data_IF_933719438455
#
_entry.id   IF_933719438455
#
_cell.length_a   1.000
_cell.length_b   1.000
_cell.length_c   1.000
_cell.angle_alpha   90.00
_cell.angle_beta   90.00
_cell.angle_gamma   90.00
#
_symmetry.space_group_name_H-M   'P 1'
#
loop_
_entity.id
_entity.type
_entity.pdbx_description
1 polymer ?
#
# COMPACT_ATOMS: atom_id res chain seq x y z
N UNK A 1 6.00 43.09 41.25
CA UNK A 1 6.39 44.41 40.98
C UNK A 1 6.97 44.89 39.72
N UNK A 2 8.53 43.91 39.16
CA UNK A 2 9.05 44.02 37.95
C UNK A 2 8.09 44.29 36.67
N UNK A 3 6.97 43.17 36.51
CA UNK A 3 6.02 43.13 35.27
C UNK A 3 5.63 43.75 35.25
N UNK A 4 5.15 44.84 35.90
CA UNK A 4 4.30 45.95 35.87
C UNK A 4 4.75 47.42 35.27
N UNK A 5 5.94 47.18 35.33
CA UNK A 5 6.59 48.39 34.81
C UNK A 5 7.18 48.60 33.57
N UNK A 6 7.16 47.20 33.01
CA UNK A 6 7.98 47.25 31.71
C UNK A 6 6.46 47.30 30.88
N UNK A 7 4.77 46.82 30.86
CA UNK A 7 3.80 47.06 30.86
C UNK A 7 3.92 48.63 30.71
N UNK A 8 4.07 49.55 31.58
CA UNK A 8 3.97 51.04 31.23
C UNK A 8 5.23 51.91 30.54
N UNK A 9 5.95 51.19 30.62
CA UNK A 9 7.44 51.58 29.63
C UNK A 9 6.82 51.72 28.02
N UNK A 10 6.37 49.99 27.94
CA UNK A 10 5.97 49.82 26.29
C UNK A 10 4.51 50.55 26.15
N UNK A 11 3.45 50.80 26.88
CA UNK A 11 2.83 52.03 26.51
C UNK A 11 3.00 53.66 26.19
N UNK A 12 4.27 54.14 27.15
CA UNK A 12 4.87 55.31 26.96
C UNK A 12 5.72 55.28 25.32
N UNK A 13 6.36 54.25 24.78
CA UNK A 13 7.29 54.02 23.81
C UNK A 13 5.94 54.15 23.00
N UNK A 14 4.84 53.27 22.56
CA UNK A 14 3.43 53.85 21.90
C UNK A 14 3.08 54.83 21.82
N UNK A 15 2.83 55.84 22.46
CA UNK A 15 2.58 57.04 22.82
C UNK A 15 3.42 58.20 21.88
N UNK A 16 4.97 58.05 22.43
CA UNK A 16 5.87 58.71 21.88
C UNK A 16 6.08 58.61 19.87
N UNK A 17 5.91 57.06 20.22
CA UNK A 17 6.06 56.67 18.28
C UNK A 17 4.69 57.40 17.70
N UNK A 18 3.13 57.45 18.54
CA UNK A 18 2.30 58.08 17.93
C UNK A 18 2.39 59.69 17.82
N UNK A 19 2.77 60.41 18.54
CA UNK A 19 3.78 61.80 19.05
C UNK A 19 4.69 62.27 17.27
N UNK A 20 5.53 61.20 17.16
CA UNK A 20 6.39 61.31 15.94
C UNK A 20 5.72 61.12 14.69
N UNK A 21 4.53 60.53 15.10
CA UNK A 21 3.87 59.87 13.32
C UNK A 21 3.46 61.10 13.16
N UNK A 22 2.45 61.80 13.88
CA UNK A 22 1.47 62.84 13.85
C UNK A 22 2.23 64.18 13.58
N UNK A 23 3.55 64.81 14.20
CA UNK A 23 4.36 65.49 13.88
C UNK A 23 5.23 65.51 12.42
N UNK A 24 5.19 64.11 11.61
CA UNK A 24 5.75 63.91 10.27
C UNK A 24 4.54 64.41 9.60
N UNK A 25 3.49 63.56 9.77
CA UNK A 25 2.01 64.25 9.03
C UNK A 25 1.38 65.06 8.92
N UNK A 26 1.68 66.21 10.07
CA UNK A 26 1.65 67.75 10.30
C UNK A 26 2.97 68.34 8.82
N UNK A 27 3.83 68.10 8.92
CA UNK A 27 4.82 68.74 8.54
C UNK A 27 5.03 68.11 6.97
N UNK A 28 4.67 67.16 6.75
CA UNK A 28 4.67 66.37 5.39
C UNK A 28 2.98 67.39 4.70
N UNK A 29 2.25 67.66 5.93
CA UNK A 29 0.66 68.12 5.35
C UNK A 29 1.00 69.23 4.95
N UNK A 30 1.50 70.02 5.63
CA UNK A 30 2.26 71.63 5.29
C UNK A 30 2.57 71.70 4.38
N UNK A 31 4.14 71.24 4.06
CA UNK A 31 4.83 71.10 3.00
C UNK A 31 4.37 70.70 1.51
N UNK A 32 2.78 69.75 1.42
CA UNK A 32 1.80 69.24 0.59
C UNK A 32 1.41 70.52 0.08
N UNK A 33 0.45 71.37 1.01
CA UNK A 33 -0.14 72.69 1.26
C UNK A 33 0.20 73.90 0.28
N UNK A 34 1.54 73.90 0.45
CA UNK A 34 2.36 74.86 -0.22
C UNK A 34 3.01 74.79 -1.62
N UNK A 35 3.10 72.84 -1.52
CA UNK A 35 3.37 72.58 -3.20
C UNK A 35 2.16 72.12 -3.94
N UNK A 36 1.18 71.69 -3.41
CA UNK A 36 -0.03 72.32 -3.91
C UNK A 36 -0.95 73.08 -4.48
N UNK A 37 -0.19 74.39 -3.53
CA UNK A 37 -0.36 75.59 -4.23
C UNK A 37 0.07 76.30 -5.99
N UNK A 38 1.94 76.13 -5.43
CA UNK A 38 2.49 76.27 -6.66
C UNK A 38 2.13 75.27 -7.49
N UNK A 39 1.65 73.85 -7.41
CA UNK A 39 1.16 73.31 -8.49
C UNK A 39 0.44 73.63 -9.46
N UNK A 40 -0.68 73.82 -8.47
CA UNK A 40 -2.20 74.65 -9.04
C UNK A 40 -1.48 76.35 -9.60
N UNK A 41 -1.03 77.15 -9.41
CA UNK A 41 -0.27 78.29 -10.11
C UNK A 41 0.62 77.78 -10.84
N UNK A 42 1.11 76.28 -11.53
CA UNK A 42 1.92 76.29 -12.67
C UNK A 42 0.84 75.65 -13.33
N UNK A 43 -0.31 74.33 -13.02
CA UNK A 43 -1.23 74.24 -13.94
C UNK A 43 -1.98 75.58 -14.87
N UNK A 44 -2.19 75.87 -13.90
CA UNK A 44 -3.51 77.73 -14.82
C UNK A 44 -2.59 78.26 -15.57
N UNK A 45 -0.87 78.01 -15.48
CA UNK A 45 -0.20 78.91 -16.47
C UNK A 45 -0.04 78.12 -17.60
N UNK A 46 0.88 76.35 -17.28
CA UNK A 46 0.81 75.43 -18.76
C UNK A 46 -0.64 75.78 -19.57
N UNK A 47 -1.96 75.87 -18.98
CA UNK A 47 -2.96 76.37 -19.97
C UNK A 47 -3.10 77.78 -20.51
N UNK A 48 -2.49 78.56 -19.95
CA UNK A 48 -2.25 80.12 -20.68
C UNK A 48 -1.05 79.92 -21.94
N UNK A 49 -0.25 79.27 -21.46
CA UNK A 49 0.14 78.70 -23.32
C UNK A 49 0.04 78.18 -23.70
N UNK A 50 -1.22 76.97 -23.73
CA UNK A 50 -1.94 76.29 -24.35
C UNK A 50 -1.61 74.78 -24.35
N UNK A 51 -0.83 74.39 -23.47
CA UNK A 51 -0.23 73.19 -23.11
C UNK A 51 -1.31 72.75 -22.14
N UNK A 52 -2.03 71.87 -22.08
CA UNK A 52 -2.78 70.76 -21.28
C UNK A 52 -1.53 69.88 -20.13
N UNK A 53 -1.88 69.91 -18.82
CA UNK A 53 -1.10 69.20 -18.04
C UNK A 53 -1.65 67.71 -18.22
N UNK A 54 -3.06 67.66 -18.85
CA UNK A 54 -3.40 65.99 -18.99
C UNK A 54 -2.88 65.83 -20.20
N UNK A 55 -2.59 66.72 -21.24
CA UNK A 55 -1.94 65.98 -22.03
C UNK A 55 -0.40 65.97 -22.14
N UNK A 56 0.42 66.53 -21.37
CA UNK A 56 1.55 66.27 -20.81
C UNK A 56 1.45 64.82 -20.11
N UNK A 57 0.98 64.94 -18.84
CA UNK A 57 0.76 63.52 -18.16
C UNK A 57 0.43 62.49 -18.73
N UNK A 58 -0.33 62.86 -19.70
CA UNK A 58 -1.41 61.34 -20.80
C UNK A 58 -0.27 61.23 -21.09
N UNK A 59 0.91 61.76 -22.16
CA UNK A 59 1.76 61.42 -22.70
C UNK A 59 3.29 60.65 -22.23
N UNK A 60 3.48 61.03 -20.91
CA UNK A 60 4.08 60.36 -20.16
C UNK A 60 3.91 59.53 -19.21
N UNK A 61 2.19 58.70 -19.13
CA UNK A 61 2.17 57.90 -18.71
C UNK A 61 1.65 56.89 -20.17
N UNK A 62 1.67 57.41 -20.83
CA UNK A 62 1.32 56.18 -22.48
C UNK A 62 3.11 55.41 -22.47
N UNK A 63 4.07 56.34 -21.85
CA UNK A 63 5.50 55.69 -22.36
C UNK A 63 6.34 56.00 -21.55
N UNK A 64 6.04 54.93 -20.58
CA UNK A 64 7.00 55.17 -19.33
C UNK A 64 8.66 55.46 -19.80
N UNK A 65 9.03 55.24 -20.66
CA UNK A 65 10.20 55.36 -21.29
C UNK A 65 10.37 56.62 -21.42
N UNK A 66 9.66 57.58 -21.40
CA UNK A 66 10.46 58.98 -21.27
C UNK A 66 11.61 59.56 -20.24
N UNK A 67 12.41 59.46 -20.96
CA UNK A 67 13.98 59.59 -20.84
C UNK A 67 13.71 61.14 -20.73
N UNK A 68 14.36 61.81 -19.84
CA UNK A 68 15.28 63.63 -19.47
C UNK A 68 15.11 63.67 -21.30
N UNK A 69 15.75 62.79 -22.13
CA UNK A 69 16.21 63.23 -23.21
C UNK A 69 15.18 63.45 -24.04
N UNK A 70 14.24 62.51 -23.68
CA UNK A 70 12.58 62.75 -24.51
C UNK A 70 11.99 64.04 -23.99
N UNK A 71 12.14 64.34 -22.56
CA UNK A 71 11.25 65.14 -22.33
C UNK A 71 11.65 66.57 -22.94
N UNK A 72 13.47 66.51 -22.93
CA UNK A 72 14.17 67.90 -23.39
C UNK A 72 13.84 67.91 -24.93
N UNK A 73 13.60 67.06 -25.57
CA UNK A 73 13.28 67.25 -26.92
C UNK A 73 12.61 67.69 -27.52
N UNK A 74 10.82 67.12 -26.40
CA UNK A 74 9.81 68.10 -26.54
C UNK A 74 9.50 69.33 -25.76
N UNK A 75 10.23 69.92 -25.07
CA UNK A 75 10.46 71.19 -24.57
C UNK A 75 10.86 71.81 -25.33
N UNK A 76 12.23 71.48 -25.77
CA UNK A 76 12.70 72.29 -27.55
C UNK A 76 12.25 72.28 -28.82
N UNK A 77 11.44 71.49 -28.92
CA UNK A 77 10.22 70.91 -30.06
C UNK A 77 8.93 72.13 -29.96
N UNK A 78 8.93 72.58 -28.62
CA UNK A 78 7.99 73.50 -28.08
C UNK A 78 8.21 74.96 -28.10
N UNK A 79 9.62 75.13 -28.57
CA UNK A 79 9.70 76.08 -27.97
C UNK A 79 10.38 76.83 -26.72
N UNK A 80 9.68 76.20 -25.99
CA UNK A 80 9.72 76.22 -24.60
C UNK A 80 10.88 76.83 -24.09
N UNK A 81 11.80 76.07 -24.19
CA UNK A 81 13.53 76.34 -23.69
C UNK A 81 14.15 77.88 -24.22
N UNK A 82 13.69 77.88 -25.39
CA UNK A 82 13.81 79.18 -26.13
C UNK A 82 13.31 80.38 -25.74
N UNK A 83 12.33 80.36 -25.91
CA UNK A 83 10.84 81.31 -25.37
C UNK A 83 12.20 81.45 -23.59
N UNK A 84 12.01 80.84 -22.65
CA UNK A 84 12.63 81.27 -21.23
C UNK A 84 14.00 81.58 -21.75
N UNK A 85 14.83 81.18 -22.42
CA UNK A 85 16.21 82.04 -22.99
C UNK A 85 15.91 83.28 -23.37
N UNK A 86 15.07 83.16 -24.46
CA UNK A 86 14.88 84.53 -25.13
C UNK A 86 14.41 85.86 -23.83
N UNK A 87 13.83 85.78 -23.57
CA UNK A 87 12.57 86.48 -22.48
C UNK A 87 13.50 86.66 -21.28
N UNK A 88 14.42 86.02 -20.29
CA UNK A 88 14.94 85.84 -19.28
C UNK A 88 13.87 85.71 -18.21
N UNK A 89 12.39 85.40 -18.72
CA UNK A 89 11.87 85.33 -17.56
C UNK A 89 11.40 84.63 -16.51
N UNK A 90 11.66 85.28 -15.31
CA UNK A 90 11.82 83.54 -14.20
C UNK A 90 11.10 82.74 -13.66
N UNK A 91 9.62 83.10 -14.34
CA UNK A 91 8.81 81.67 -14.26
C UNK A 91 9.08 81.02 -15.24
N UNK A 92 9.40 80.97 -15.86
CA UNK A 92 9.41 80.07 -17.57
C UNK A 92 10.73 79.27 -16.75
N UNK A 93 11.58 79.83 -16.40
CA UNK A 93 13.11 78.79 -16.15
C UNK A 93 12.41 77.98 -14.87
N UNK A 94 11.57 78.71 -13.62
CA UNK A 94 10.86 77.98 -12.43
C UNK A 94 10.36 76.53 -13.09
N UNK A 95 9.39 76.76 -13.94
CA UNK A 95 8.93 75.83 -14.98
C UNK A 95 9.78 74.59 -15.36
N UNK A 96 10.58 75.04 -15.97
CA UNK A 96 11.68 74.01 -15.95
C UNK A 96 12.34 73.33 -15.29
N UNK A 97 12.71 74.43 -14.10
CA UNK A 97 13.50 73.43 -13.14
C UNK A 97 12.61 72.44 -12.31
N UNK A 98 10.95 72.68 -12.02
CA UNK A 98 10.33 72.31 -12.01
C UNK A 98 9.81 70.74 -12.72
N UNK A 99 10.21 70.80 -13.84
CA UNK A 99 9.99 69.81 -14.74
C UNK A 99 11.28 68.32 -14.95
N UNK A 100 12.15 69.07 -14.79
CA UNK A 100 13.41 69.00 -14.70
C UNK A 100 13.57 67.58 -13.25
N UNK A 101 13.10 67.94 -12.38
CA UNK A 101 13.32 67.90 -10.82
C UNK A 101 12.08 66.62 -11.21
N UNK A 102 10.94 66.95 -11.30
CA UNK A 102 9.93 65.61 -11.52
C UNK A 102 10.19 64.74 -12.20
N UNK A 103 11.17 64.62 -13.44
CA UNK A 103 11.92 63.51 -14.48
C UNK A 103 13.07 63.03 -13.52
N UNK A 104 13.63 63.50 -12.42
CA UNK A 104 14.57 62.89 -11.92
C UNK A 104 14.10 62.51 -10.82
N UNK A 105 12.94 62.80 -10.24
CA UNK A 105 11.80 62.04 -9.36
C UNK A 105 11.68 60.98 -9.92
N UNK A 106 11.11 60.76 -10.90
CA UNK A 106 11.09 59.53 -11.99
C UNK A 106 11.46 58.60 -12.09
N UNK A 107 12.86 58.57 -12.94
CA UNK A 107 14.11 57.98 -13.03
C UNK A 107 14.29 57.51 -11.67
N UNK A 108 14.30 57.93 -10.61
CA UNK A 108 14.92 57.54 -9.16
C UNK A 108 13.71 56.41 -8.61
N UNK A 109 12.75 56.95 -8.88
CA UNK A 109 11.24 55.47 -8.27
C UNK A 109 11.64 54.73 -9.40
N UNK A 110 11.60 54.79 -11.06
CA UNK A 110 11.96 54.08 -11.74
C UNK A 110 13.51 52.90 -11.49
N UNK A 111 14.23 53.26 -11.16
CA UNK A 111 15.28 52.75 -10.71
C UNK A 111 15.33 51.69 -9.14
N UNK A 112 14.52 52.64 -8.16
CA UNK A 112 14.58 52.32 -7.00
C UNK A 112 13.50 50.75 -7.22
N UNK A 113 12.25 50.83 -7.96
CA UNK A 113 11.40 50.06 -8.49
C UNK A 113 11.89 48.69 -9.30
N UNK A 114 12.74 49.04 -9.98
CA UNK A 114 13.93 48.39 -10.71
C UNK A 114 14.68 47.09 -9.66
N UNK A 115 15.33 47.92 -8.93
CA UNK A 115 15.86 47.21 -7.62
C UNK A 115 15.10 46.35 -6.90
N UNK A 116 13.82 46.98 -6.29
CA UNK A 116 13.08 46.28 -5.69
C UNK A 116 12.49 45.23 -6.32
N UNK A 117 12.21 44.87 -7.53
CA UNK A 117 11.57 44.32 -8.31
C UNK A 117 12.74 42.52 -8.56
N UNK A 118 14.05 43.32 -9.15
CA UNK A 118 15.25 42.24 -8.47
C UNK A 118 15.13 41.75 -7.33
N UNK A 119 14.94 42.63 -6.41
CA UNK A 119 15.05 41.71 -4.98
C UNK A 119 14.27 40.71 -5.08
N UNK A 120 12.76 40.86 -5.06
CA UNK A 120 11.59 40.30 -4.93
C UNK A 120 12.24 39.18 -6.09
N UNK A 121 12.30 38.93 -7.18
CA UNK A 121 12.50 37.36 -7.96
C UNK A 121 13.59 37.00 -7.15
N UNK A 122 14.71 37.42 -7.02
CA UNK A 122 16.03 36.90 -6.11
C UNK A 122 15.04 35.86 -4.77
N UNK A 123 14.28 36.94 -3.76
CA UNK A 123 13.99 36.08 -2.96
C UNK A 123 12.74 35.28 -3.17
N UNK A 124 11.95 35.46 -4.05
CA UNK A 124 10.92 34.74 -4.44
C UNK A 124 11.96 32.94 -5.68
N UNK A 125 13.00 33.39 -5.87
CA UNK A 125 13.97 32.16 -6.25
C UNK A 125 14.79 31.23 -5.37
N UNK A 126 14.67 32.31 -4.37
CA UNK A 126 15.47 31.45 -3.15
C UNK A 126 14.44 30.50 -2.21
N UNK A 127 13.28 31.04 -2.50
CA UNK A 127 11.98 30.64 -1.66
C UNK A 127 11.47 28.95 -2.34
N UNK A 128 11.44 29.02 -3.26
CA UNK A 128 11.15 28.13 -4.27
C UNK A 128 12.47 26.68 -4.33
N UNK A 129 13.79 27.30 -3.82
CA UNK A 129 14.26 26.64 -4.07
C UNK A 129 14.51 25.67 -2.50
N UNK A 130 14.17 26.73 -1.29
CA UNK A 130 14.18 26.09 -0.19
C UNK A 130 13.18 25.22 0.15
N UNK A 131 11.88 25.40 -0.80
CA UNK A 131 11.10 24.97 -0.53
C UNK A 131 11.27 23.53 -1.39
N UNK A 132 11.53 23.38 -3.04
CA UNK A 132 11.69 22.39 -3.30
C UNK A 132 12.72 21.53 -2.74
N UNK A 133 13.72 21.91 -2.17
CA UNK A 133 14.90 21.33 -0.90
C UNK A 133 14.20 20.38 -0.09
N UNK A 134 13.57 21.23 0.79
CA UNK A 134 12.49 20.74 1.37
C UNK A 134 11.60 19.75 1.56
N UNK A 135 11.03 19.75 0.21
CA UNK A 135 10.08 18.70 -0.10
C UNK A 135 10.92 17.55 -0.63
N UNK A 136 12.03 17.45 -1.07
CA UNK A 136 12.83 16.75 -1.07
C UNK A 136 13.19 16.04 -0.38
N UNK A 137 13.80 16.39 1.11
CA UNK A 137 13.86 15.84 2.32
C UNK A 137 13.05 15.12 2.93
N UNK A 138 11.48 15.70 2.48
CA UNK A 138 10.48 15.40 3.15
C UNK A 138 10.21 14.02 2.26
N UNK A 139 10.49 13.80 1.03
CA UNK A 139 10.08 12.33 -0.30
C UNK A 139 10.86 11.57 0.58
N UNK A 140 12.43 11.46 0.62
CA UNK A 140 13.86 10.83 1.12
C UNK A 140 13.35 9.95 2.54
N UNK A 141 12.70 10.79 3.41
CA UNK A 141 12.15 10.36 4.74
C UNK A 141 11.24 9.26 4.54
N UNK A 142 10.15 9.68 3.85
CA UNK A 142 8.83 8.98 3.86
C UNK A 142 9.73 7.60 2.88
N UNK A 143 10.17 7.67 1.91
CA UNK A 143 10.76 6.26 1.53
C UNK A 143 12.16 5.98 2.16
N UNK A 144 12.64 5.99 3.35
CA UNK A 144 13.01 5.66 4.39
C UNK A 144 12.36 5.25 5.52
N UNK A 145 11.34 5.65 5.77
CA UNK A 145 10.28 5.36 6.35
C UNK A 145 9.86 3.99 6.05
N UNK A 146 9.34 3.81 4.47
CA UNK A 146 8.91 2.90 3.97
C UNK A 146 9.80 1.52 3.62
N UNK A 147 11.28 1.76 3.45
CA UNK A 147 11.74 0.51 3.37
C UNK A 147 11.99 0.62 4.63
N UNK A 148 11.89 1.03 5.89
CA UNK A 148 12.42 0.23 7.27
C UNK A 148 10.99 -0.63 7.58
N UNK A 149 9.72 -0.37 7.24
CA UNK A 149 8.92 -0.68 7.23
C UNK A 149 8.56 -2.04 6.52
N UNK A 150 8.93 -1.56 5.50
CA UNK A 150 9.19 -3.07 4.53
C UNK A 150 10.34 -4.08 4.70
N UNK A 151 11.32 -3.57 5.77
CA UNK A 151 12.77 -4.52 6.35
C UNK A 151 12.23 -5.01 8.05
N UNK A 152 11.12 -4.80 8.51
CA UNK A 152 11.04 -5.04 9.29
C UNK A 152 10.42 -6.60 9.92
N UNK A 153 10.80 -7.30 10.56
CA UNK A 153 10.93 -8.71 10.39
C UNK A 153 9.56 -9.21 10.82
N UNK A 154 8.62 -8.30 11.65
CA UNK A 154 7.29 -8.81 12.08
C UNK A 154 6.36 -8.31 10.86
N UNK A 155 7.00 -7.04 9.80
CA UNK A 155 6.00 -7.34 8.72
C UNK A 155 6.22 -8.01 7.41
N UNK A 156 7.70 -8.53 7.48
CA UNK A 156 7.76 -9.29 7.06
C UNK A 156 7.25 -11.32 6.86
N UNK A 157 7.20 -11.66 8.49
CA UNK A 157 6.81 -12.45 8.77
C UNK A 157 4.79 -12.97 8.76
N UNK A 158 4.65 -11.47 8.60
CA UNK A 158 3.32 -11.33 8.44
C UNK A 158 2.39 -11.32 6.75
N UNK A 159 3.48 -10.59 6.17
CA UNK A 159 3.37 -11.04 4.84
C UNK A 159 3.39 -12.26 3.86
N UNK A 160 4.26 -12.81 4.58
CA UNK A 160 4.35 -14.76 4.07
C UNK A 160 2.98 -15.43 4.88
N UNK A 161 2.39 -15.21 5.95
CA UNK A 161 1.76 -15.88 6.65
C UNK A 161 0.25 -15.33 6.04
N UNK A 162 0.08 -13.82 5.89
CA UNK A 162 -1.15 -13.41 4.91
C UNK A 162 -1.18 -14.55 3.66
N UNK A 163 -0.04 -14.44 2.98
CA UNK A 163 0.03 -15.16 1.24
C UNK A 163 -0.11 -16.49 1.46
N UNK A 164 0.03 -17.22 2.51
CA UNK A 164 -0.41 -18.85 2.29
C UNK A 164 -1.59 -18.65 2.99
N UNK A 165 -1.78 -17.97 3.92
CA UNK A 165 -3.56 -18.13 4.18
C UNK A 165 -4.46 -17.87 3.29
N UNK A 166 -4.40 -16.86 2.61
CA UNK A 166 -5.00 -15.99 1.71
C UNK A 166 -5.30 -17.56 0.30
N UNK A 167 -3.98 -18.15 -0.29
CA UNK A 167 -3.57 -19.66 -0.91
C UNK A 167 -4.73 -20.53 -0.79
N UNK A 168 -4.25 -20.50 1.00
CA UNK A 168 -4.79 -22.04 2.04
C UNK A 168 -6.65 -21.63 1.42
N UNK A 169 -7.05 -20.32 1.63
CA UNK A 169 -8.85 -19.99 2.24
C UNK A 169 -9.73 -19.93 0.35
N UNK A 170 -8.45 -19.85 -0.16
CA UNK A 170 -9.19 -19.92 -1.63
C UNK A 170 -9.33 -21.15 -2.20
N UNK A 171 -8.61 -21.95 -2.24
CA UNK A 171 -8.10 -23.68 -1.90
C UNK A 171 -9.69 -24.30 -1.57
N UNK A 172 -9.98 -23.74 -0.17
CA UNK A 172 -10.67 -24.52 0.59
C UNK A 172 -12.19 -24.14 0.27
N UNK A 173 -12.40 -23.57 -1.13
CA UNK A 173 -13.56 -23.13 -1.55
C UNK A 173 -13.81 -23.21 -3.05
N UNK A 174 -12.53 -24.29 -3.54
CA UNK A 174 -12.45 -25.14 -4.64
C UNK A 174 -12.93 -26.57 -4.39
N UNK A 175 -13.01 -26.92 -5.46
CA UNK A 175 -14.23 -28.25 -5.84
C UNK A 175 -12.97 -29.06 -5.41
N UNK A 176 -13.32 -30.79 -4.80
CA UNK A 176 -12.60 -31.67 -4.21
C UNK A 176 -11.29 -32.18 -5.35
N UNK A 177 -10.29 -31.79 -4.93
CA UNK A 177 -9.10 -32.43 -5.83
C UNK A 177 -8.09 -32.57 -4.78
N UNK A 178 -7.28 -33.37 -5.95
CA UNK A 178 -5.98 -33.78 -5.41
C UNK A 178 -5.06 -32.40 -5.26
N UNK A 179 -4.95 -31.33 -6.43
CA UNK A 179 -4.42 -30.21 -6.46
C UNK A 179 -5.15 -29.07 -4.99
N UNK A 180 -6.00 -28.97 -4.55
CA UNK A 180 -6.77 -28.14 -3.67
C UNK A 180 -6.07 -28.72 -2.12
N UNK A 181 -6.06 -29.96 -2.21
CA UNK A 181 -5.36 -30.27 -1.19
C UNK A 181 -4.29 -30.19 -0.63
N UNK A 182 -3.49 -30.66 -1.59
CA UNK A 182 -1.61 -29.86 -1.55
C UNK A 182 -1.82 -28.35 -1.51
N UNK A 183 -2.51 -27.69 -2.35
CA UNK A 183 -2.57 -26.38 -1.71
C UNK A 183 -2.68 -25.89 -0.59
N UNK A 184 -3.45 -26.63 0.43
CA UNK A 184 -4.11 -26.36 1.70
C UNK A 184 -3.17 -27.07 2.81
N UNK A 185 -2.44 -28.28 2.35
CA UNK A 185 -1.53 -28.30 3.15
C UNK A 185 -0.09 -27.84 3.63
N UNK A 186 0.44 -27.66 2.04
CA UNK A 186 1.86 -26.66 1.63
C UNK A 186 1.43 -25.49 2.31
N UNK A 187 0.38 -24.63 2.49
CA UNK A 187 0.43 -23.60 2.56
C UNK A 187 0.28 -23.63 4.48
N UNK A 188 -0.32 -24.63 5.37
CA UNK A 188 -0.88 -24.56 6.19
C UNK A 188 0.77 -24.70 7.09
N UNK A 189 1.25 -25.63 6.55
CA UNK A 189 2.97 -25.87 6.67
C UNK A 189 3.61 -24.59 6.93
N UNK A 190 3.28 -23.69 5.58
CA UNK A 190 4.80 -22.32 5.64
C UNK A 190 3.89 -21.62 6.65
N UNK A 191 2.60 -21.89 7.61
CA UNK A 191 2.44 -20.71 8.41
C UNK A 191 2.64 -21.35 9.91
N UNK A 192 2.64 -22.80 9.94
CA UNK A 192 3.58 -23.14 11.23
C UNK A 192 5.14 -22.67 11.15
N UNK A 193 5.99 -22.31 10.21
CA UNK A 193 6.89 -22.03 10.00
C UNK A 193 7.32 -21.45 9.14
N UNK A 194 7.21 -19.48 9.09
CA UNK A 194 7.51 -19.00 8.12
C UNK A 194 8.86 -18.23 7.03
N UNK A 195 9.92 -18.98 8.57
CA UNK A 195 10.87 -18.68 8.33
C UNK A 195 12.10 -19.68 8.29
N UNK A 196 11.63 -21.45 8.31
CA UNK A 196 12.26 -22.67 7.66
C UNK A 196 12.40 -22.57 6.06
N UNK A 197 13.97 -22.39 5.56
CA UNK A 197 14.67 -22.64 4.55
C UNK A 197 14.17 -23.93 4.17
N UNK A 198 15.08 -24.90 4.83
CA UNK A 198 14.85 -26.11 4.70
C UNK A 198 13.09 -27.19 4.50
N UNK A 199 12.79 -26.60 5.39
CA UNK A 199 11.32 -26.88 4.65
C UNK A 199 10.55 -26.27 3.82
N UNK A 200 11.19 -26.08 3.22
CA UNK A 200 10.49 -24.46 2.20
C UNK A 200 11.10 -25.57 0.73
N UNK A 201 11.91 -26.20 1.07
CA UNK A 201 12.76 -26.51 -0.15
C UNK A 201 12.52 -28.36 0.01
N UNK A 202 12.33 -29.04 1.64
CA UNK A 202 11.59 -30.58 1.12
C UNK A 202 10.26 -30.66 0.60
N UNK A 203 9.54 -29.15 0.62
CA UNK A 203 7.98 -29.23 0.01
C UNK A 203 8.12 -28.63 -1.50
N UNK A 204 9.35 -28.44 -1.68
CA UNK A 204 9.27 -27.92 -3.25
C UNK A 204 9.33 -29.36 -3.72
N UNK A 205 10.64 -30.24 -3.61
CA UNK A 205 11.36 -31.07 -3.85
C UNK A 205 9.75 -32.24 -3.75
N UNK A 206 9.16 -31.74 -2.80
CA UNK A 206 7.45 -33.08 -3.01
C UNK A 206 6.45 -32.26 -4.01
N UNK A 207 6.71 -31.16 -3.78
CA UNK A 207 5.46 -30.74 -5.13
C UNK A 207 6.35 -30.73 -6.60
N UNK A 208 7.14 -30.90 -6.77
CA UNK A 208 8.38 -31.18 -7.74
C UNK A 208 7.88 -32.63 -8.27
N UNK A 209 7.78 -33.43 -6.82
CA UNK A 209 7.86 -35.11 -7.19
C UNK A 209 6.74 -35.21 -7.53
N UNK A 210 5.41 -34.58 -7.40
CA UNK A 210 4.12 -34.92 -7.61
C UNK A 210 3.63 -34.42 -9.13
N UNK A 211 4.06 -33.57 -9.05
CA UNK A 211 3.90 -32.84 -10.70
C UNK A 211 4.54 -33.50 -11.35
N UNK A 212 5.81 -34.44 -11.31
CA UNK A 212 6.92 -35.19 -12.41
C UNK A 212 6.10 -36.62 -12.19
N UNK A 213 5.65 -36.88 -11.05
CA UNK A 213 4.38 -38.38 -11.46
C UNK A 213 3.47 -37.94 -12.22
N UNK A 214 2.42 -36.61 -11.72
CA UNK A 214 1.42 -36.72 -12.64
C UNK A 214 1.84 -36.52 -14.52
N UNK A 215 2.97 -36.03 -14.50
CA UNK A 215 3.24 -35.54 -16.66
C UNK A 215 4.08 -37.27 -16.55
N UNK A 216 4.37 -37.87 -15.62
CA UNK A 216 5.10 -39.43 -16.44
C UNK A 216 3.79 -40.47 -16.62
N UNK A 217 3.12 -40.38 -15.52
CA UNK A 217 2.00 -41.38 -15.33
C UNK A 217 0.72 -41.40 -16.67
N UNK A 218 1.05 -42.99 -17.42
CA UNK A 218 0.33 -43.09 -18.60
C UNK A 218 -1.20 -43.26 -18.17
N UNK A 219 -1.96 -43.68 -19.32
CA UNK A 219 -3.58 -43.62 -18.94
C UNK A 219 -4.35 -44.90 -17.57
N UNK A 220 -2.83 -45.77 -17.45
CA UNK A 220 -2.80 -47.16 -17.25
C UNK A 220 -2.57 -46.84 -16.04
N UNK A 221 -1.53 -45.59 -15.23
CA UNK A 221 -1.36 -45.29 -14.03
C UNK A 221 0.15 -45.93 -13.82
N UNK A 222 0.88 -45.89 -14.58
CA UNK A 222 2.17 -46.70 -14.89
C UNK A 222 3.16 -45.15 -15.39
N UNK A 223 4.43 -45.01 -14.45
CA UNK A 223 5.34 -44.34 -15.11
C UNK A 223 5.83 -44.76 -16.03
N UNK A 224 6.54 -43.61 -17.26
CA UNK A 224 7.11 -44.17 -18.60
C UNK A 224 8.78 -45.31 -18.11
N UNK A 225 9.13 -45.43 -16.79
CA UNK A 225 10.11 -46.26 -16.56
C UNK A 225 9.70 -47.75 -16.11
N UNK A 226 8.19 -47.94 -16.18
CA UNK A 226 7.50 -49.53 -15.85
C UNK A 226 7.50 -48.87 -13.45
N UNK A 227 7.33 -47.79 -13.32
CA UNK A 227 7.02 -48.09 -11.92
C UNK A 227 5.66 -48.03 -11.72
N UNK A 228 4.84 -48.80 -11.20
CA UNK A 228 3.72 -48.76 -10.55
C UNK A 228 3.48 -47.86 -9.90
N UNK A 229 3.10 -46.91 -9.93
CA UNK A 229 2.02 -46.09 -8.81
C UNK A 229 0.74 -45.87 -8.54
N UNK A 230 0.04 -47.22 -9.41
CA UNK A 230 -1.23 -47.73 -9.41
C UNK A 230 -1.27 -48.12 -8.01
N UNK A 231 -1.16 -48.80 -7.11
CA UNK A 231 -1.28 -48.65 -5.91
C UNK A 231 -1.54 -47.27 -4.80
N UNK A 232 -0.62 -46.42 -4.87
CA UNK A 232 -0.90 -44.97 -4.34
C UNK A 232 -2.33 -44.80 -4.89
N UNK A 233 -2.27 -44.49 -6.30
CA UNK A 233 -3.02 -44.18 -7.15
C UNK A 233 -5.21 -44.95 -6.59
N UNK A 234 -4.85 -45.71 -6.75
CA UNK A 234 -5.85 -47.17 -6.08
C UNK A 234 -6.63 -46.79 -5.32
N UNK A 235 -4.84 -46.60 -4.05
CA UNK A 235 -5.71 -46.15 -2.69
C UNK A 235 -6.57 -44.52 -2.50
N UNK A 236 -5.66 -43.63 -3.24
CA UNK A 236 -6.57 -42.42 -3.42
C UNK A 236 -7.97 -42.67 -4.16
N UNK A 237 -8.01 -43.24 -5.36
CA UNK A 237 -9.40 -43.62 -6.57
C UNK A 237 -10.37 -44.29 -5.19
N UNK A 238 -9.99 -45.39 -4.52
CA UNK A 238 -10.78 -46.56 -4.05
C UNK A 238 -11.33 -45.51 -2.76
N UNK A 239 -10.53 -44.40 -2.09
CA UNK A 239 -11.11 -43.96 -0.87
C UNK A 239 -12.66 -43.06 -0.71
N UNK A 240 -12.42 -42.31 -2.50
CA UNK A 240 -13.86 -41.77 -2.66
C UNK A 240 -13.93 -41.83 -3.93
N UNK A 241 -14.56 -42.55 -5.34
CA UNK A 241 -14.23 -42.07 -6.63
C UNK A 241 -15.12 -41.29 -7.02
N UNK A 242 -16.11 -40.21 -6.30
CA UNK A 242 -16.45 -39.11 -6.20
C UNK A 242 -15.74 -38.14 -6.19
N UNK A 243 -14.46 -38.21 -5.51
CA UNK A 243 -14.08 -37.04 -5.03
C UNK A 243 -12.70 -36.28 -6.09
N UNK A 244 -12.16 -36.61 -7.44
CA UNK A 244 -11.10 -36.29 -8.43
C UNK A 244 -10.23 -36.80 -7.48
N UNK A 245 -9.54 -37.51 -6.72
CA UNK A 245 -8.45 -37.58 -5.94
C UNK A 245 -8.39 -36.68 -5.12
N UNK A 246 -8.93 -36.02 -4.47
CA UNK A 246 -9.39 -35.60 -3.29
C UNK A 246 -8.52 -36.79 -1.79
N UNK A 247 -7.54 -36.27 -1.53
CA UNK A 247 -7.21 -37.20 0.20
C UNK A 247 -7.52 -36.64 1.12
N UNK A 248 -8.34 -35.26 1.22
CA UNK A 248 -8.44 -34.69 2.84
C UNK A 248 -9.94 -34.69 2.79
N UNK A 249 -10.63 -34.98 3.80
CA UNK A 249 -11.89 -34.77 4.42
C UNK A 249 -12.74 -33.78 4.24
N UNK A 250 -13.66 -33.50 3.61
CA UNK A 250 -14.25 -31.70 4.19
C UNK A 250 -13.47 -30.99 5.41
N UNK A 251 -14.43 -32.47 6.64
CA UNK A 251 -13.87 -31.69 7.76
C UNK A 251 -12.39 -31.92 8.32
N UNK A 252 -11.72 -32.01 7.40
CA UNK A 252 -10.46 -31.96 7.63
C UNK A 252 -9.69 -30.36 7.01
N UNK A 253 -10.25 -30.47 5.75
CA UNK A 253 -9.81 -29.26 4.99
C UNK A 253 -10.77 -27.82 6.17
N UNK A 254 -11.88 -28.32 6.41
CA UNK A 254 -12.35 -27.67 7.93
C UNK A 254 -11.49 -26.66 9.31
N UNK A 255 -10.71 -28.07 9.66
CA UNK A 255 -9.71 -28.09 10.64
C UNK A 255 -8.27 -27.07 10.56
N UNK A 256 -7.93 -28.00 8.87
CA UNK A 256 -6.55 -26.64 8.67
C UNK A 256 -6.98 -25.16 8.68
N UNK A 257 -8.27 -25.04 7.81
CA UNK A 257 -8.38 -23.57 7.60
C UNK A 257 -8.40 -22.99 8.71
N UNK A 258 -9.71 -23.40 9.68
CA UNK A 258 -9.65 -23.54 10.97
C UNK A 258 -8.28 -23.18 12.04
N UNK A 259 -7.54 -23.61 12.24
CA UNK A 259 -6.26 -23.79 12.69
C UNK A 259 -5.50 -22.86 11.91
N UNK A 260 -5.38 -22.71 10.66
CA UNK A 260 -4.25 -21.53 9.91
C UNK A 260 -5.26 -19.99 10.53
N UNK A 261 -6.34 -20.14 10.19
CA UNK A 261 -6.86 -18.72 10.90
C UNK A 261 -6.59 -18.34 12.22
N UNK A 262 -6.64 -19.26 13.26
CA UNK A 262 -6.28 -18.46 14.07
C UNK A 262 -4.92 -18.21 14.09
N UNK A 263 -4.06 -19.15 13.62
CA UNK A 263 -2.65 -18.22 13.34
C UNK A 263 -2.13 -17.36 13.01
N UNK A 264 -3.26 -17.36 11.91
CA UNK A 264 -2.99 -16.09 11.09
C UNK A 264 -3.76 -14.68 11.93
N UNK A 265 -4.71 -14.34 13.07
CA UNK A 265 -5.52 -14.04 13.54
C UNK A 265 -4.28 -13.18 14.71
N UNK A 266 -3.79 -14.53 15.31
CA UNK A 266 -2.84 -14.39 16.10
C UNK A 266 -1.58 -13.07 15.83
N UNK A 267 -1.15 -12.97 14.63
CA UNK A 267 -0.05 -12.22 13.89
C UNK A 267 -0.80 -10.86 13.81
N UNK A 268 -2.29 -10.60 13.51
CA UNK A 268 -2.45 -9.61 13.80
C UNK A 268 -2.53 -8.23 14.45
N UNK A 269 -2.73 -8.72 15.95
CA UNK A 269 -1.99 -7.53 16.82
C UNK A 269 -0.65 -7.37 16.41
N UNK A 270 0.57 -8.27 16.07
CA UNK A 270 1.60 -7.50 15.98
C UNK A 270 1.59 -6.36 14.98
N UNK A 271 1.41 -7.37 13.75
CA UNK A 271 1.08 -6.12 12.55
C UNK A 271 0.49 -4.68 13.28
N UNK A 272 -0.47 -4.46 13.44
CA UNK A 272 -1.31 -3.15 14.29
C UNK A 272 -0.56 -2.34 15.00
N UNK A 273 0.69 -2.96 16.06
CA UNK A 273 1.22 -2.16 16.87
C UNK A 273 2.71 -1.92 15.89
N UNK A 274 3.33 -2.42 15.16
CA UNK A 274 4.36 -1.84 14.04
C UNK A 274 3.61 -0.82 13.31
N UNK A 275 2.20 -1.15 12.98
CA UNK A 275 1.39 -0.03 11.73
C UNK A 275 1.54 1.35 12.81
N UNK A 276 0.68 1.14 14.02
CA UNK A 276 0.66 2.43 14.97
C UNK A 276 2.27 2.89 14.70
N UNK A 277 3.50 2.17 15.01
CA UNK A 277 4.66 2.38 15.67
C UNK A 277 5.14 3.32 14.10
N UNK A 278 4.87 2.65 12.89
CA UNK A 278 5.25 3.51 11.89
C UNK A 278 4.49 5.13 11.51
N UNK A 279 3.10 4.48 11.65
CA UNK A 279 2.46 6.16 11.61
C UNK A 279 2.35 7.11 12.40
N UNK A 280 2.92 6.75 14.06
CA UNK A 280 3.42 7.52 14.49
C UNK A 280 4.89 8.31 14.25
N UNK A 281 5.46 7.38 13.78
CA UNK A 281 6.92 8.19 13.26
C UNK A 281 6.51 9.11 12.00
N UNK A 282 5.53 8.57 11.09
CA UNK A 282 5.00 9.61 10.04
C UNK A 282 4.39 10.86 10.16
N UNK A 283 3.81 11.01 11.34
CA UNK A 283 3.34 12.21 12.21
C UNK A 283 4.16 13.07 12.64
N UNK A 284 5.65 12.44 13.07
CA UNK A 284 6.40 13.00 13.12
C UNK A 284 7.24 14.00 12.30
N UNK A 285 7.40 13.17 11.21
CA UNK A 285 8.20 13.60 10.07
C UNK A 285 7.64 14.97 9.15
N UNK A 286 8.38 16.20 9.08
CA UNK A 286 7.76 17.66 8.65
C UNK A 286 7.44 17.78 7.91
N UNK A 287 6.43 17.89 7.31
CA UNK A 287 6.10 18.15 5.65
C UNK A 287 5.08 17.02 5.36
N UNK A 288 5.02 15.84 6.09
CA UNK A 288 4.50 14.78 5.45
C UNK A 288 2.86 15.27 5.88
N UNK A 289 1.97 14.41 5.14
CA UNK A 289 0.34 14.49 5.27
C UNK A 289 0.13 13.74 5.99
N UNK A 290 -1.64 13.31 6.04
CA UNK A 290 -1.79 11.89 6.39
C UNK A 290 -2.53 11.22 5.01
N UNK A 291 -2.56 11.55 3.85
CA UNK A 291 -2.47 10.63 2.96
C UNK A 291 -1.36 10.40 2.74
N UNK A 292 0.19 10.74 2.67
CA UNK A 292 1.14 9.83 2.63
C UNK A 292 1.11 8.85 3.81
N UNK A 293 0.66 8.64 4.73
CA UNK A 293 0.76 8.12 5.77
C UNK A 293 0.30 6.02 5.06
N UNK A 294 -1.00 6.48 3.87
CA UNK A 294 -1.90 5.59 3.53
C UNK A 294 -0.45 4.72 2.44
N UNK A 295 0.48 5.01 1.86
CA UNK A 295 1.16 4.95 0.96
C UNK A 295 2.74 4.28 1.72
N UNK A 296 2.90 4.61 2.59
CA UNK A 296 3.95 4.27 3.38
C UNK A 296 3.68 2.74 3.49
N UNK A 297 2.29 2.22 3.84
CA UNK A 297 2.00 0.80 4.82
C UNK A 297 1.10 0.31 3.73
N UNK A 298 1.06 -0.43 3.09
CA UNK A 298 0.62 -1.28 2.03
C UNK A 298 -0.55 -2.37 2.47
N UNK A 299 -0.02 -2.81 4.00
CA UNK A 299 -0.64 -3.85 4.16
C UNK A 299 -1.43 -2.94 5.49
N UNK A 300 -2.57 -3.19 5.02
CA UNK A 300 -3.82 -2.96 6.41
C UNK A 300 -3.95 -3.94 6.79
N UNK A 301 -3.99 -4.28 8.39
CA UNK A 301 -4.66 -5.14 9.46
C UNK A 301 -6.08 -4.75 9.67
N UNK A 302 -7.06 -3.63 9.14
CA UNK A 302 -8.36 -4.00 8.63
C UNK A 302 -8.61 -4.57 7.41
N UNK A 303 -7.80 -4.42 6.36
CA UNK A 303 -8.31 -5.52 5.33
C UNK A 303 -8.25 -7.19 5.57
N UNK A 304 -7.42 -7.26 6.24
CA UNK A 304 -6.84 -8.92 6.94
C UNK A 304 -8.47 -8.88 7.32
N UNK A 305 -8.62 -8.56 8.92
CA UNK A 305 -9.61 -8.44 9.60
C UNK A 305 -10.82 -8.70 8.97
N UNK A 306 -11.37 -7.76 8.18
CA UNK A 306 -12.57 -7.82 7.13
C UNK A 306 -12.55 -8.94 6.68
N UNK A 307 -11.39 -9.75 5.56
CA UNK A 307 -11.42 -10.96 4.80
C UNK A 307 -11.26 -12.14 5.87
N UNK A 308 -10.74 -11.99 7.43
CA UNK A 308 -10.91 -13.70 8.06
C UNK A 308 -12.47 -13.44 8.77
N UNK A 309 -13.09 -11.89 8.79
CA UNK A 309 -14.47 -12.39 9.13
C UNK A 309 -15.20 -12.50 7.82
N UNK A 310 -15.32 -12.32 6.97
CA UNK A 310 -16.08 -12.86 5.45
C UNK A 310 -15.24 -14.47 5.45
N UNK A 311 -14.38 -14.93 5.56
CA UNK A 311 -14.32 -16.25 5.63
C UNK A 311 -15.01 -16.70 6.36
N UNK A 312 -14.81 -16.59 7.44
CA UNK A 312 -15.94 -17.18 8.66
C UNK A 312 -17.21 -17.37 8.20
N UNK A 313 -17.44 -16.34 8.11
CA UNK A 313 -19.40 -16.14 7.59
C UNK A 313 -19.30 -17.04 6.31
N UNK A 314 -18.70 -16.96 5.40
CA UNK A 314 -19.03 -18.01 4.30
C UNK A 314 -18.61 -19.38 4.47
N UNK A 315 -17.86 -20.09 5.42
CA UNK A 315 -17.85 -21.27 6.09
C UNK A 315 -19.44 -21.55 7.26
N UNK A 316 -19.35 -20.15 7.89
CA UNK A 316 -20.44 -20.73 8.32
C UNK A 316 -22.13 -21.28 7.25
N UNK A 317 -22.33 -20.06 6.64
CA UNK A 317 -23.22 -20.32 5.86
C UNK A 317 -22.66 -22.02 4.67
N UNK A 318 -21.55 -22.15 4.48
CA UNK A 318 -21.86 -23.57 4.02
C UNK A 318 -22.11 -24.58 5.16
N UNK A 319 -21.36 -24.75 6.21
CA UNK A 319 -21.83 -25.39 6.82
C UNK A 319 -23.25 -25.63 7.15
N UNK A 320 -24.23 -24.31 6.99
CA UNK A 320 -25.97 -24.85 7.46
C UNK A 320 -26.26 -25.04 5.66
N UNK A 321 -25.87 -24.92 5.48
CA UNK A 321 -26.48 -25.21 4.20
C UNK A 321 -26.39 -26.69 3.86
N UNK A 322 -25.21 -27.43 4.19
CA UNK A 322 -24.59 -29.03 4.34
C UNK A 322 -25.89 -29.59 5.45
N UNK A 323 -25.59 -29.04 6.99
CA UNK A 323 -26.96 -29.31 7.74
C UNK A 323 -28.18 -29.34 7.08
N UNK A 324 -28.72 -28.72 6.47
CA UNK A 324 -30.28 -28.83 5.85
C UNK A 324 -30.23 -29.42 4.89
N UNK A 325 -29.33 -29.82 3.96
CA UNK A 325 -29.26 -30.25 3.06
C UNK A 325 -28.96 -32.23 3.67
N UNK A 326 -28.63 -32.68 4.42
CA UNK A 326 -28.54 -34.13 5.38
C UNK A 326 -29.67 -33.76 6.06
N UNK A 327 -30.40 -32.95 6.43
CA UNK A 327 -31.60 -33.11 7.28
C UNK A 327 -33.05 -33.43 5.91
N UNK A 328 -32.67 -32.84 4.58
CA UNK A 328 -33.59 -32.88 3.64
C UNK A 328 -33.35 -34.47 3.24
N UNK A 329 -32.45 -35.60 3.13
CA UNK A 329 -32.50 -36.73 2.52
C UNK A 329 -32.66 -37.35 3.73
N UNK A 330 -33.98 -37.33 4.71
CA UNK A 330 -34.20 -38.36 5.49
C UNK A 330 -35.37 -38.86 4.84
N UNK A 331 -35.03 -40.44 4.63
CA UNK A 331 -35.85 -41.71 3.86
C UNK A 331 -37.44 -40.93 3.04
N UNK A 332 -37.23 -41.80 1.83
CA UNK A 332 -38.42 -42.06 1.16
C UNK A 332 -39.29 -43.25 2.35
N UNK A 333 -40.08 -42.80 2.80
CA UNK A 333 -41.08 -43.70 3.59
C UNK A 333 -41.47 -44.89 2.78
N UNK A 334 -40.81 -46.35 3.35
CA UNK A 334 -41.29 -47.81 2.54
C UNK A 334 -39.71 -48.60 2.57
N UNK A 335 -38.37 -47.92 2.76
CA UNK A 335 -37.53 -49.02 2.42
C UNK A 335 -37.47 -49.76 4.00
N UNK A 336 -38.23 -50.83 3.92
CA UNK A 336 -37.97 -52.18 4.75
C UNK A 336 -36.60 -51.88 5.61
N UNK A 337 -36.44 -51.84 6.95
CA UNK A 337 -35.10 -51.31 8.08
C UNK A 337 -34.40 -52.80 7.87
N UNK A 338 -33.22 -52.74 7.19
CA UNK A 338 -32.20 -53.45 7.63
C UNK A 338 -31.67 -53.38 8.63
N UNK A 339 -31.76 -55.10 9.73
CA UNK A 339 -31.59 -54.53 10.63
C UNK A 339 -30.44 -54.38 10.80
N UNK A 340 -30.60 -53.77 12.29
CA UNK A 340 -29.17 -53.16 12.84
C UNK A 340 -27.89 -54.08 12.76
N UNK A 341 -27.27 -54.00 11.61
CA UNK A 341 -25.78 -54.80 12.09
C UNK A 341 -25.18 -54.30 13.47
N UNK A 342 -25.41 -55.01 14.89
CA UNK A 342 -24.49 -55.21 15.96
C UNK A 342 -23.25 -56.20 15.15
N UNK A 343 -22.77 -55.58 16.08
CA UNK A 343 -21.42 -56.40 15.71
C UNK A 343 -21.26 -57.76 16.45
N UNK A 344 -21.59 -58.69 15.80
CA UNK A 344 -21.50 -59.46 16.15
C UNK A 344 -20.48 -60.70 16.66
N UNK A 345 -19.72 -60.53 17.99
CA UNK A 345 -18.48 -61.02 18.20
C UNK A 345 -18.27 -62.32 17.13
N UNK A 346 -17.36 -62.42 16.34
CA UNK A 346 -17.23 -63.52 15.01
C UNK A 346 -17.32 -64.67 15.79
N UNK A 347 -17.58 -65.94 15.56
CA UNK A 347 -17.42 -67.01 16.44
C UNK A 347 -16.24 -67.58 16.02
N UNK A 348 -15.94 -68.44 16.62
CA UNK A 348 -14.75 -69.48 15.91
C UNK A 348 -14.75 -69.65 15.17
N UNK A 349 -15.96 -70.23 13.71
CA UNK A 349 -16.65 -70.74 12.84
C UNK A 349 -15.81 -69.52 11.84
N UNK A 350 -16.81 -68.45 12.37
CA UNK A 350 -16.41 -67.24 11.48
C UNK A 350 -14.93 -66.79 11.06
N UNK A 351 -14.17 -66.75 12.53
CA UNK A 351 -12.67 -66.33 12.36
C UNK A 351 -11.75 -67.47 11.69
N UNK A 352 -12.32 -68.92 11.68
CA UNK A 352 -11.46 -69.94 10.84
C UNK A 352 -12.22 -69.63 9.50
N UNK A 353 -13.08 -69.28 9.15
CA UNK A 353 -13.58 -69.04 7.46
C UNK A 353 -12.45 -67.87 6.93
N UNK A 354 -12.69 -66.52 7.65
CA UNK A 354 -11.74 -65.94 7.20
C UNK A 354 -9.96 -66.28 7.07
N UNK A 355 -9.81 -66.86 8.23
CA UNK A 355 -8.37 -67.19 7.86
C UNK A 355 -8.39 -68.33 6.76
N UNK A 356 -8.95 -69.42 6.64
CA UNK A 356 -8.59 -70.25 5.51
C UNK A 356 -9.35 -69.03 3.81
N UNK A 357 -9.52 -68.28 3.43
CA UNK A 357 -9.66 -67.06 2.87
C UNK A 357 -8.73 -66.39 2.40
N UNK A 358 -8.15 -66.37 3.54
CA UNK A 358 -6.55 -65.37 3.52
C UNK A 358 -5.76 -66.80 2.96
N UNK A 359 -5.60 -67.90 3.59
CA UNK A 359 -4.77 -68.42 2.80
C UNK A 359 -4.79 -69.02 1.22
N UNK A 360 -6.31 -69.21 1.64
CA UNK A 360 -5.94 -69.34 -0.46
C UNK A 360 -6.06 -68.35 -0.94
N UNK A 361 -5.97 -66.70 -0.89
CA UNK A 361 -5.96 -65.34 -1.34
C UNK A 361 -4.05 -65.46 -1.75
N UNK A 362 -3.20 -65.64 -0.48
CA UNK A 362 -1.85 -65.97 -0.30
C UNK A 362 -1.17 -66.51 -1.12
N UNK A 363 -1.88 -68.32 -1.22
CA UNK A 363 -1.29 -69.12 -2.35
C UNK A 363 -1.25 -69.27 -3.35
N UNK A 364 -2.39 -68.18 -3.74
CA UNK A 364 -2.47 -67.92 -5.56
C UNK A 364 -1.67 -66.73 -5.47
N UNK A 365 -1.52 -65.77 -4.60
CA UNK A 365 -0.55 -64.66 -5.08
C UNK A 365 1.11 -65.58 -5.07
N UNK A 366 0.98 -66.06 -4.51
CA UNK A 366 2.24 -67.04 -4.34
C UNK A 366 2.47 -67.66 -5.89
N UNK A 367 1.49 -68.76 -6.03
CA UNK A 367 1.44 -69.26 -7.46
C UNK A 367 1.49 -68.41 -8.77
N UNK A 368 1.07 -67.06 -8.64
CA UNK A 368 1.06 -66.04 -9.24
C UNK A 368 2.71 -65.31 -9.50
N UNK A 369 3.04 -65.04 -8.50
CA UNK A 369 4.67 -65.23 -8.35
C UNK A 369 5.48 -66.05 -9.17
N UNK A 370 5.46 -67.26 -8.61
CA UNK A 370 5.90 -68.52 -9.18
C UNK A 370 6.39 -68.51 -10.69
N UNK A 371 4.77 -67.81 -11.11
CA UNK A 371 4.53 -68.10 -12.96
C UNK A 371 5.46 -66.91 -13.71
N UNK A 372 5.55 -65.69 -12.65
CA UNK A 372 6.32 -64.70 -13.20
C UNK A 372 7.57 -64.75 -13.30
N UNK A 373 8.16 -65.53 -12.18
CA UNK A 373 9.42 -65.81 -11.92
C UNK A 373 10.20 -66.62 -12.90
N UNK A 374 9.32 -67.74 -13.37
CA UNK A 374 9.71 -68.80 -14.09
C UNK A 374 10.44 -70.00 -13.33
N UNK A 375 10.32 -69.84 -11.67
CA UNK A 375 11.08 -70.77 -10.86
C UNK A 375 9.79 -71.42 -9.79
N UNK A 376 10.05 -72.22 -9.42
CA UNK A 376 8.77 -73.07 -8.74
C UNK A 376 9.83 -72.82 -6.87
N UNK A 377 8.94 -72.34 -5.71
CA UNK A 377 8.94 -72.31 -4.51
C UNK A 377 9.10 -73.75 -3.62
N UNK A 378 9.68 -74.11 -3.05
CA UNK A 378 10.34 -75.17 -2.23
C UNK A 378 8.51 -75.28 -1.45
N UNK A 379 8.19 -76.53 -0.82
CA UNK A 379 6.97 -76.71 -0.14
C UNK A 379 7.08 -75.73 1.12
N UNK A 380 7.83 -75.84 1.46
CA UNK A 380 8.77 -75.40 2.82
C UNK A 380 8.51 -74.01 3.03
N UNK A 381 9.15 -73.49 1.72
CA UNK A 381 9.41 -71.65 1.02
C UNK A 381 7.71 -71.50 1.38
N UNK A 382 7.21 -72.02 0.46
CA UNK A 382 5.67 -71.44 0.04
C UNK A 382 5.24 -71.64 1.75
N UNK A 383 5.18 -72.49 2.64
CA UNK A 383 4.75 -72.42 4.13
C UNK A 383 5.19 -71.09 4.99
N UNK A 384 6.25 -70.85 5.04
CA UNK A 384 7.02 -69.73 5.38
C UNK A 384 6.64 -68.44 5.00
N UNK A 385 6.10 -68.36 3.47
CA UNK A 385 5.61 -67.24 2.85
C UNK A 385 4.17 -66.86 3.35
N UNK A 386 3.40 -68.09 3.48
CA UNK A 386 1.80 -68.29 4.05
C UNK A 386 1.98 -67.36 5.52
N UNK A 387 2.53 -68.55 6.50
CA UNK A 387 2.77 -67.89 7.76
C UNK A 387 3.47 -66.75 7.94
N UNK A 388 4.73 -65.99 7.11
CA UNK A 388 4.67 -64.88 7.43
C UNK A 388 3.59 -63.68 6.49
N UNK A 389 2.73 -63.92 5.99
CA UNK A 389 1.84 -63.11 5.45
C UNK A 389 0.55 -63.00 6.30
N UNK A 390 0.48 -64.50 7.13
CA UNK A 390 -0.97 -64.13 7.76
C UNK A 390 -0.44 -63.75 9.88
N UNK A 391 0.92 -63.67 9.72
CA UNK A 391 0.95 -62.78 10.78
C UNK A 391 1.29 -61.21 10.96
N UNK A 392 1.39 -61.01 9.27
CA UNK A 392 1.16 -59.36 9.17
C UNK A 392 -0.32 -58.84 9.20
N UNK A 393 -1.41 -59.98 8.87
CA UNK A 393 -2.56 -59.53 8.46
C UNK A 393 -3.17 -59.57 10.22
N UNK A 394 -2.57 -60.61 10.83
CA UNK A 394 -3.14 -60.25 12.27
C UNK A 394 -2.84 -59.54 13.00
N UNK A 395 -1.87 -58.66 12.71
CA UNK A 395 -1.18 -57.38 13.17
C UNK A 395 -2.07 -56.13 13.19
N UNK A 396 -2.57 -56.67 11.49
CA UNK A 396 -3.61 -55.31 11.30
C UNK A 396 -5.00 -55.42 11.58
N UNK A 397 -5.25 -56.78 11.64
CA UNK A 397 -6.63 -57.06 12.68
C UNK A 397 -6.90 -56.85 13.63
N UNK A 398 -5.89 -56.90 14.77
CA UNK A 398 -5.46 -56.72 16.57
C UNK A 398 -6.44 -55.21 16.54
N UNK A 399 -7.22 -55.47 17.72
CA UNK A 399 -7.77 -53.98 17.86
C UNK A 399 -6.94 -53.56 18.67
N UNK A 400 -6.85 -52.23 17.97
CA UNK A 400 -5.57 -51.13 18.95
C UNK A 400 -6.67 -50.92 20.30
N UNK A 401 -6.12 -51.11 21.30
CA UNK A 401 -6.09 -50.67 22.50
C UNK A 401 -5.64 -49.58 22.44
#
# INVERSE_FOLDING_TARGET
MATNIELILEGLRGVAGAAGRYSERHQKAEAGRDKAAADEAARERLKALGISVEELSGKAAENPDYDTAALNAYLKERGIISTALETGDPMAFQSLTYLRDQASENEKRRLENAKQGKEDKKATAQATKDAEESARKTRAEIDKLRTDYGNDDDVKEIKKLRSAYTKMANAADQEPSAGRDFTIVYNFMRMQDPNSVVREKEFQTAAEAKSWISQNLDEEGFTKNGINFSWLEQMINKADPKKKGSFLLDSQVDDFTGQAETIFEGAVPNLQKVDATYRDRLKKTPGVSDSDAKYVMPISSDDDTAQIKANREKRAKKKEAKSKKDKMTVKPEGEKQKPEETATVVDEAGMKQIYDLNVEKVTKAIQAAEARQGFKFTPARKQQMIEAKLKQLRIQTAPRK
#
